data_IF_601849683678
#
_entry.id   IF_601849683678
#
_cell.length_a   1.000
_cell.length_b   1.000
_cell.length_c   1.000
_cell.angle_alpha   90.00
_cell.angle_beta   90.00
_cell.angle_gamma   90.00
#
_symmetry.space_group_name_H-M   'P 1'
#
loop_
_entity.id
_entity.type
_entity.pdbx_description
1 polymer ?
#
# COMPACT_ATOMS: atom_id res chain seq x y z
N UNK A 1 -12.99 -2.50 9.80
CA UNK A 1 -12.00 -0.80 10.00
C UNK A 1 -11.79 0.36 8.91
N UNK A 2 -12.51 1.16 9.56
CA UNK A 2 -12.76 2.86 8.24
C UNK A 2 -11.04 3.63 8.50
N UNK A 3 -10.74 3.51 6.75
CA UNK A 3 -9.74 5.00 6.49
C UNK A 3 -10.02 5.86 6.48
N UNK A 4 -9.06 6.87 6.69
CA UNK A 4 -9.03 8.62 6.02
C UNK A 4 -10.14 8.48 4.90
N UNK A 5 -9.53 8.16 3.66
CA UNK A 5 -10.66 7.74 2.52
C UNK A 5 -11.76 7.62 2.50
N UNK A 6 -12.17 6.93 3.37
CA UNK A 6 -13.59 6.27 3.84
C UNK A 6 -14.36 7.30 4.40
N UNK A 7 -13.48 8.20 5.51
CA UNK A 7 -14.38 9.07 6.17
C UNK A 7 -14.55 10.56 5.44
N UNK A 8 -13.52 10.82 4.24
CA UNK A 8 -14.17 12.06 3.58
C UNK A 8 -13.10 12.73 2.56
N UNK A 9 -14.25 12.75 1.27
CA UNK A 9 -13.91 13.05 -0.48
C UNK A 9 -12.42 14.61 0.41
N UNK A 10 -12.22 15.05 1.04
CA UNK A 10 -11.17 15.82 1.46
C UNK A 10 -10.01 14.94 0.64
N UNK A 11 -9.40 14.12 1.62
CA UNK A 11 -8.15 13.39 1.81
C UNK A 11 -8.07 13.11 0.22
N UNK A 12 -8.48 12.56 -0.69
CA UNK A 12 -8.91 12.52 -2.05
C UNK A 12 -8.19 13.86 -3.05
N UNK A 13 -9.08 14.91 -2.58
CA UNK A 13 -8.72 16.40 -2.97
C UNK A 13 -7.26 16.62 -2.74
N UNK A 14 -6.80 16.14 -1.89
CA UNK A 14 -5.61 16.82 -1.47
C UNK A 14 -4.28 16.08 -2.06
N UNK A 15 -4.56 14.28 -2.13
CA UNK A 15 -4.03 13.55 -3.15
C UNK A 15 -4.04 14.07 -4.55
N UNK A 16 -4.96 14.12 -5.35
CA UNK A 16 -5.42 14.70 -6.42
C UNK A 16 -4.40 16.31 -6.75
N UNK A 17 -4.69 17.66 -5.83
CA UNK A 17 -3.89 18.35 -6.02
C UNK A 17 -2.24 18.44 -5.84
N UNK A 18 -1.65 17.12 -4.82
CA UNK A 18 -0.27 16.80 -5.06
C UNK A 18 -0.07 16.11 -6.25
N UNK A 19 -1.01 14.75 -6.89
CA UNK A 19 -0.79 14.52 -8.29
C UNK A 19 -0.63 15.90 -9.32
N UNK A 20 -1.26 17.16 -9.61
CA UNK A 20 -1.30 17.36 -10.92
C UNK A 20 -0.07 18.47 -10.61
N UNK A 21 0.58 18.30 -9.25
CA UNK A 21 1.81 19.22 -8.89
C UNK A 21 2.83 18.44 -9.25
N UNK A 22 2.58 17.05 -9.09
CA UNK A 22 4.25 16.23 -9.07
C UNK A 22 4.30 16.17 -10.86
N UNK A 23 2.56 15.74 -11.59
CA UNK A 23 2.84 15.59 -12.95
C UNK A 23 3.51 16.87 -13.74
N UNK A 24 2.77 17.88 -13.07
CA UNK A 24 4.12 19.58 -13.54
C UNK A 24 5.54 19.28 -13.62
N UNK A 25 5.96 19.01 -12.25
CA UNK A 25 7.09 18.57 -11.94
C UNK A 25 8.15 17.48 -12.80
N UNK A 26 7.05 16.72 -13.33
CA UNK A 26 7.30 15.53 -14.54
C UNK A 26 7.76 16.05 -15.61
N UNK A 27 7.13 16.94 -16.16
CA UNK A 27 7.09 17.90 -17.18
C UNK A 27 6.08 17.66 -17.75
N UNK A 28 4.83 17.25 -17.21
CA UNK A 28 3.45 16.66 -18.09
C UNK A 28 3.71 15.22 -18.83
N UNK A 29 3.77 14.35 -18.75
CA UNK A 29 4.32 13.41 -19.14
C UNK A 29 2.73 12.66 -19.30
N UNK A 30 2.73 12.01 -20.80
CA UNK A 30 1.40 11.84 -21.59
C UNK A 30 1.56 10.04 -21.97
N UNK A 31 1.67 8.78 -21.17
CA UNK A 31 0.49 8.23 -19.95
C UNK A 31 1.43 9.00 -18.55
N UNK A 32 0.85 9.54 -17.37
CA UNK A 32 0.82 9.53 -16.05
C UNK A 32 -0.10 8.80 -15.55
N UNK A 33 1.19 7.21 -14.76
CA UNK A 33 0.70 6.56 -14.06
C UNK A 33 0.82 6.61 -12.81
N UNK A 34 -0.71 6.31 -11.86
CA UNK A 34 -0.73 6.20 -10.77
C UNK A 34 -0.83 5.18 -10.17
N UNK A 35 -0.40 4.47 -9.44
CA UNK A 35 -0.57 2.88 -9.62
C UNK A 35 -0.87 2.71 -7.45
N UNK A 36 -1.98 2.43 -6.96
CA UNK A 36 -2.35 2.30 -5.68
C UNK A 36 -2.41 1.15 -5.49
N UNK A 37 -1.42 0.40 -4.30
CA UNK A 37 -1.05 -0.45 -3.92
C UNK A 37 -2.01 -0.74 -2.62
N UNK A 38 -3.03 -1.72 -2.41
CA UNK A 38 -3.96 -2.15 -1.27
C UNK A 38 -5.16 -0.65 -1.36
N UNK A 39 -5.84 -0.60 -2.84
CA UNK A 39 -6.76 -0.06 -2.56
C UNK A 39 -7.67 -0.24 -2.46
N UNK A 40 -8.23 -1.40 -1.45
CA UNK A 40 -9.05 -1.66 -0.85
C UNK A 40 -10.41 -1.88 -1.82
N UNK A 41 -11.78 -1.11 -1.71
CA UNK A 41 -12.97 -1.45 -2.09
C UNK A 41 -12.91 0.45 -3.16
N UNK A 42 -11.55 1.19 -3.63
CA UNK A 42 -11.63 2.17 -5.01
C UNK A 42 -11.66 3.28 -3.83
N UNK A 43 -12.08 3.30 -2.55
CA UNK A 43 -12.65 5.13 -2.47
C UNK A 43 -11.95 6.46 -3.07
N UNK A 44 -10.20 5.98 -2.76
CA UNK A 44 -9.12 6.59 -2.62
C UNK A 44 -9.09 7.21 -4.35
N UNK A 45 -8.91 6.12 -5.30
CA UNK A 45 -9.21 6.44 -6.50
C UNK A 45 -9.82 7.39 -6.96
N UNK A 46 -11.48 7.17 -6.29
CA UNK A 46 -12.74 7.73 -6.80
C UNK A 46 -12.72 9.49 -6.52
N UNK A 47 -12.33 9.30 -5.36
CA UNK A 47 -11.93 10.98 -4.53
C UNK A 47 -10.82 11.54 -5.76
N UNK A 48 -10.08 10.93 -5.91
CA UNK A 48 -9.09 11.59 -6.62
C UNK A 48 -9.85 12.18 -7.84
N UNK A 49 -10.56 10.75 -9.14
CA UNK A 49 -10.63 11.38 -10.26
C UNK A 49 -11.90 12.61 -10.21
N UNK A 50 -12.56 12.64 -8.76
CA UNK A 50 -13.60 13.04 -8.81
C UNK A 50 -12.67 15.18 -8.51
N UNK A 51 -11.68 15.23 -8.50
CA UNK A 51 -11.01 16.35 -7.77
C UNK A 51 -9.70 16.83 -8.78
N UNK A 52 -9.26 16.03 -9.39
CA UNK A 52 -8.34 15.97 -10.52
C UNK A 52 -8.52 17.26 -12.04
N UNK A 53 -7.30 18.02 -11.69
CA UNK A 53 -7.54 18.65 -12.93
C UNK A 53 -6.31 18.68 -14.05
N UNK A 54 -5.46 19.06 -13.60
CA UNK A 54 -4.76 19.57 -14.95
C UNK A 54 -4.04 18.29 -15.57
N UNK A 55 -3.80 17.17 -14.81
CA UNK A 55 -3.63 16.03 -14.73
C UNK A 55 -4.84 14.87 -16.06
N UNK A 56 -5.98 15.03 -15.61
CA UNK A 56 -7.37 14.57 -15.96
C UNK A 56 -6.82 13.60 -17.05
N UNK A 57 -6.98 14.04 -18.16
CA UNK A 57 -6.12 13.56 -19.41
C UNK A 57 -5.28 12.39 -19.66
N UNK A 58 -4.66 12.76 -19.09
CA UNK A 58 -3.10 12.05 -18.94
C UNK A 58 -2.99 10.83 -17.70
N UNK A 59 -3.90 11.00 -17.24
CA UNK A 59 -4.27 9.88 -16.35
C UNK A 59 -4.70 8.74 -16.56
N UNK A 60 -3.41 7.67 -15.94
CA UNK A 60 -3.62 5.85 -15.80
C UNK A 60 -3.30 5.73 -14.51
N UNK A 61 -4.92 5.48 -14.09
CA UNK A 61 -4.84 4.68 -12.70
C UNK A 61 -4.88 3.56 -12.42
N UNK A 62 -4.04 2.77 -11.90
CA UNK A 62 -4.26 1.23 -11.57
C UNK A 62 -4.06 1.10 -9.86
N UNK A 63 -5.29 0.46 -9.94
CA UNK A 63 -5.72 0.10 -8.45
C UNK A 63 -5.26 -1.54 -7.88
N UNK A 64 -4.10 -1.80 -7.24
CA UNK A 64 -3.93 -3.26 -6.77
C UNK A 64 -4.84 -3.32 -5.58
N UNK A 65 -5.15 -4.34 -5.62
CA UNK A 65 -5.86 -5.08 -4.24
C UNK A 65 -6.16 -6.80 -4.52
N UNK A 66 -5.33 -7.30 -3.67
CA UNK A 66 -5.33 -9.03 -3.85
C UNK A 66 -6.91 -9.81 -3.35
N UNK A 67 -7.84 -9.07 -2.89
CA UNK A 67 -8.83 -9.44 -2.61
C UNK A 67 -10.01 -9.84 -4.01
N UNK A 68 -10.26 -10.36 -4.70
CA UNK A 68 -11.28 -10.47 -6.03
C UNK A 68 -12.09 -10.25 -5.48
N UNK A 69 -13.23 -10.38 -4.26
CA UNK A 69 -14.14 -8.81 -4.17
C UNK A 69 -14.00 -7.86 -4.11
N UNK A 70 -12.87 -7.26 -3.26
CA UNK A 70 -12.75 -5.77 -2.82
C UNK A 70 -12.15 -5.22 -4.75
N UNK A 71 -11.71 -5.93 -5.53
CA UNK A 71 -11.00 -5.49 -6.80
C UNK A 71 -11.93 -5.40 -7.66
N UNK A 72 -12.81 -6.24 -7.57
CA UNK A 72 -14.58 -6.17 -8.50
C UNK A 72 -14.98 -4.98 -7.71
N UNK A 73 -15.42 -4.71 -6.81
CA UNK A 73 -16.35 -3.57 -6.12
C UNK A 73 -15.92 -2.14 -6.35
N UNK A 74 -14.13 -2.30 -6.39
CA UNK A 74 -13.68 -1.07 -6.17
C UNK A 74 -13.69 -0.63 -8.02
N UNK A 75 -13.01 -1.66 -8.79
CA UNK A 75 -13.09 -1.27 -10.34
C UNK A 75 -14.74 -0.50 -11.02
N UNK A 76 -15.96 -1.34 -10.06
CA UNK A 76 -17.60 -1.15 -10.21
C UNK A 76 -17.74 0.03 -9.88
N UNK A 77 -17.10 0.62 -8.33
CA UNK A 77 -17.49 2.01 -7.91
C UNK A 77 -17.30 3.10 -8.56
N UNK A 78 -15.62 2.83 -9.10
CA UNK A 78 -14.92 3.77 -9.43
C UNK A 78 -15.68 4.02 -10.84
N UNK A 79 -15.92 3.03 -12.19
CA UNK A 79 -16.51 3.43 -13.26
C UNK A 79 -17.92 3.88 -13.18
N UNK A 80 -18.92 3.46 -12.45
CA UNK A 80 -19.97 3.87 -11.66
C UNK A 80 -19.98 5.41 -11.89
N UNK A 81 -18.75 5.81 -10.63
CA UNK A 81 -19.22 7.09 -10.21
C UNK A 81 -18.52 8.25 -11.08
N UNK A 82 -17.60 7.58 -11.47
CA UNK A 82 -16.57 8.99 -11.90
C UNK A 82 -16.49 8.60 -13.95
N UNK A 83 -17.52 7.49 -14.59
CA UNK A 83 -17.04 7.39 -16.09
C UNK A 83 -18.42 6.90 -16.63
N UNK A 84 -19.43 7.28 -15.89
CA UNK A 84 -20.72 6.98 -16.89
C UNK A 84 -20.86 7.42 -18.16
N UNK A 85 -20.96 7.06 -19.04
CA UNK A 85 -20.94 7.36 -20.66
C UNK A 85 -19.78 7.93 -21.06
N UNK A 86 -18.81 7.31 -20.59
CA UNK A 86 -17.32 7.66 -21.10
C UNK A 86 -17.11 6.14 -21.75
N UNK A 87 -16.27 6.26 -23.23
CA UNK A 87 -16.08 5.36 -23.99
C UNK A 87 -15.17 4.48 -23.18
N UNK A 88 -13.72 5.28 -22.83
CA UNK A 88 -12.69 5.10 -22.43
C UNK A 88 -12.28 5.08 -20.56
N UNK A 89 -12.00 4.35 -20.36
CA UNK A 89 -11.90 4.06 -18.84
C UNK A 89 -10.58 4.06 -18.60
N UNK A 90 -9.68 5.17 -17.67
CA UNK A 90 -8.51 5.04 -17.58
C UNK A 90 -8.01 4.71 -16.40
N UNK A 91 -8.67 3.16 -15.70
CA UNK A 91 -8.68 2.78 -14.51
C UNK A 91 -8.46 1.08 -14.92
N UNK A 92 -7.33 0.63 -14.35
CA UNK A 92 -7.51 -0.95 -13.94
C UNK A 92 -7.21 -1.23 -12.43
N UNK A 93 -8.10 -2.46 -12.29
CA UNK A 93 -7.99 -3.10 -11.03
C UNK A 93 -6.99 -4.05 -11.37
N UNK A 94 -6.03 -4.62 -11.07
CA UNK A 94 -5.17 -5.74 -11.20
C UNK A 94 -4.75 -6.15 -9.32
N UNK A 95 -4.45 -7.99 -9.63
CA UNK A 95 -4.33 -7.91 -8.00
C UNK A 95 -2.59 -8.14 -7.86
N UNK A 96 -1.55 -7.80 -8.78
CA UNK A 96 -0.32 -7.70 -8.51
C UNK A 96 0.23 -6.60 -9.34
N UNK A 97 0.95 -5.77 -9.06
CA UNK A 97 1.95 -4.62 -9.65
C UNK A 97 2.00 -4.97 -11.46
N UNK A 98 1.92 -3.85 -12.26
CA UNK A 98 2.15 -3.96 -13.29
C UNK A 98 3.28 -4.23 -13.44
N UNK A 99 4.07 -5.03 -14.81
CA UNK A 99 4.94 -5.24 -15.25
C UNK A 99 5.95 -4.07 -15.83
N UNK A 100 6.88 -3.85 -15.88
CA UNK A 100 7.40 -2.71 -17.33
C UNK A 100 7.98 -1.54 -15.97
N UNK A 101 8.45 -0.43 -17.26
CA UNK A 101 8.80 0.95 -16.84
C UNK A 101 7.69 2.18 -17.19
N UNK A 102 7.43 2.95 -15.66
CA UNK A 102 6.42 3.60 -15.98
C UNK A 102 6.93 5.50 -15.47
N UNK A 103 6.43 6.26 -16.07
CA UNK A 103 6.40 7.71 -15.73
C UNK A 103 4.80 8.03 -14.74
N UNK A 104 5.21 8.30 -13.21
CA UNK A 104 4.36 8.48 -12.39
C UNK A 104 4.64 8.12 -10.77
N UNK A 105 3.34 7.81 -10.74
CA UNK A 105 3.73 8.09 -8.64
C UNK A 105 2.91 6.56 -8.34
N UNK A 106 3.87 6.07 -7.36
CA UNK A 106 3.44 4.41 -6.27
C UNK A 106 2.49 5.38 -5.12
N UNK A 107 0.87 4.63 -4.97
CA UNK A 107 0.32 5.29 -3.77
C UNK A 107 0.43 4.07 -2.95
N UNK A 108 0.46 4.13 -1.06
CA UNK A 108 0.37 3.22 -0.59
C UNK A 108 0.19 3.67 0.97
N UNK A 109 -1.25 3.68 0.62
CA UNK A 109 -2.16 4.52 2.02
C UNK A 109 -2.56 3.19 2.68
N UNK A 110 -1.69 3.38 3.94
CA UNK A 110 -2.33 2.49 5.29
C UNK A 110 -2.17 1.12 4.85
N UNK A 111 -1.37 1.23 3.88
CA UNK A 111 -0.57 -0.47 3.76
C UNK A 111 0.20 -1.45 4.31
N UNK A 112 0.98 -0.82 4.98
CA UNK A 112 1.99 -1.49 5.79
C UNK A 112 1.88 -2.02 7.37
N UNK A 113 0.83 -1.12 7.22
CA UNK A 113 0.06 -1.51 8.74
C UNK A 113 -0.93 -2.57 8.45
N UNK A 114 -1.57 -3.02 7.51
CA UNK A 114 -2.44 -3.90 7.60
C UNK A 114 -1.31 -5.23 7.16
N UNK A 115 -0.02 -5.24 7.06
CA UNK A 115 1.00 -6.38 7.08
C UNK A 115 1.71 -6.98 8.14
N UNK A 116 0.98 -7.97 8.50
CA UNK A 116 1.62 -8.44 10.16
C UNK A 116 2.52 -8.85 10.23
N UNK A 117 3.11 -7.82 11.24
CA UNK A 117 4.60 -7.68 11.72
C UNK A 117 5.06 -9.36 12.86
N UNK A 118 6.03 -9.58 12.44
CA UNK A 118 6.39 -10.26 13.39
C UNK A 118 7.52 -9.69 14.81
N UNK A 119 6.51 -10.66 15.75
CA UNK A 119 7.47 -9.93 17.05
C UNK A 119 8.89 -10.50 17.61
N UNK A 120 9.90 -10.44 17.70
CA UNK A 120 11.06 -10.47 18.11
C UNK A 120 11.43 -10.06 19.57
N UNK A 121 12.22 -11.02 20.22
CA UNK A 121 12.75 -10.77 21.48
C UNK A 121 14.20 -11.12 21.61
N UNK A 122 14.95 -10.32 21.92
CA UNK A 122 16.61 -10.96 21.83
C UNK A 122 16.30 -11.54 23.55
N UNK A 123 17.04 -12.79 23.08
CA UNK A 123 17.57 -14.16 24.38
C UNK A 123 18.95 -13.69 24.40
N UNK A 124 19.25 -14.01 25.52
CA UNK A 124 20.96 -14.87 26.14
C UNK A 124 21.70 -15.38 24.74
N UNK A 125 20.96 -16.39 23.72
CA UNK A 125 21.55 -16.83 22.62
C UNK A 125 20.48 -16.36 21.53
N UNK A 126 20.83 -15.45 20.50
CA UNK A 126 20.31 -15.25 19.58
C UNK A 126 19.16 -14.17 19.53
N UNK A 127 17.67 -14.72 18.81
CA UNK A 127 16.35 -13.95 18.81
C UNK A 127 15.41 -15.12 19.18
N UNK A 128 14.43 -14.74 19.76
CA UNK A 128 12.97 -15.61 19.81
C UNK A 128 11.99 -14.84 19.12
N UNK A 129 10.78 -15.23 18.44
CA UNK A 129 9.70 -15.06 17.56
C UNK A 129 8.60 -15.67 18.73
N UNK A 130 7.77 -14.21 18.77
CA UNK A 130 6.26 -14.68 19.36
C UNK A 130 5.24 -15.52 18.22
N UNK A 131 4.81 -16.48 18.74
CA UNK A 131 3.63 -17.22 18.40
C UNK A 131 2.65 -17.43 18.70
N UNK A 132 1.64 -17.92 18.46
CA UNK A 132 0.19 -18.13 19.42
C UNK A 132 -0.34 -19.16 19.44
N UNK A 133 0.04 -20.14 20.45
CA UNK A 133 -0.51 -21.29 20.38
C UNK A 133 -1.99 -21.53 21.12
N UNK A 134 -2.73 -22.09 21.08
CA UNK A 134 -3.82 -22.40 21.76
C UNK A 134 -4.42 -21.22 22.27
N UNK A 135 -4.43 -19.92 22.19
CA UNK A 135 -4.38 -18.67 22.35
C UNK A 135 -3.55 -18.24 23.66
N UNK A 136 -2.49 -18.41 23.33
CA UNK A 136 -1.45 -17.88 24.21
C UNK A 136 -0.06 -18.00 23.55
N UNK A 137 0.36 -17.15 24.26
CA UNK A 137 1.92 -16.65 23.62
C UNK A 137 3.08 -17.92 23.84
N UNK A 138 3.49 -18.05 23.07
CA UNK A 138 4.89 -18.78 22.91
C UNK A 138 5.90 -18.31 22.06
N UNK A 139 7.27 -18.51 22.64
CA UNK A 139 8.42 -17.90 22.12
C UNK A 139 9.41 -19.06 21.42
N UNK A 140 9.53 -19.10 20.12
CA UNK A 140 10.30 -20.34 19.63
C UNK A 140 11.57 -19.58 18.68
N UNK A 141 12.86 -20.14 18.66
CA UNK A 141 13.39 -19.69 17.70
C UNK A 141 13.12 -19.21 16.47
N UNK A 142 13.70 -17.78 16.48
CA UNK A 142 13.11 -16.57 15.15
C UNK A 142 13.81 -17.33 14.23
N UNK A 143 13.40 -17.25 12.61
CA UNK A 143 13.67 -18.06 11.43
C UNK A 143 14.84 -16.87 11.27
N UNK A 144 15.81 -17.72 10.02
CA UNK A 144 17.07 -16.57 10.12
C UNK A 144 16.94 -15.37 9.47
N UNK A 145 15.79 -14.88 8.51
CA UNK A 145 15.51 -14.01 8.13
C UNK A 145 15.20 -13.08 8.96
N UNK A 146 14.18 -13.51 10.12
CA UNK A 146 13.81 -12.09 11.17
C UNK A 146 14.83 -11.44 11.86
N UNK A 147 16.03 -12.73 12.55
CA UNK A 147 16.67 -13.61 13.47
C UNK A 147 18.35 -11.99 12.67
N UNK A 148 18.22 -12.10 11.24
CA UNK A 148 19.43 -11.43 10.87
C UNK A 148 18.74 -9.70 10.90
N UNK A 149 17.62 -9.65 10.34
CA UNK A 149 16.75 -8.49 10.13
C UNK A 149 16.62 -7.54 11.82
N UNK A 150 16.62 -8.39 12.74
CA UNK A 150 16.87 -7.81 14.07
C UNK A 150 17.94 -7.41 14.43
N UNK A 151 18.92 -8.36 14.03
CA UNK A 151 20.34 -8.28 14.43
C UNK A 151 20.92 -7.05 13.62
N UNK A 152 20.31 -6.72 12.97
CA UNK A 152 20.58 -5.22 12.00
C UNK A 152 20.22 -3.63 12.32
N UNK A 153 18.94 -4.33 12.87
CA UNK A 153 18.05 -2.84 13.48
C UNK A 153 18.76 -2.62 14.69
N UNK A 154 18.76 -3.57 15.63
CA UNK A 154 19.10 -3.16 16.85
C UNK A 154 20.67 -4.13 17.48
N UNK A 155 21.80 -4.17 17.01
CA UNK A 155 22.93 -4.48 16.92
C UNK A 155 23.98 -4.01 18.60
N UNK A 156 22.60 -3.39 19.33
CA UNK A 156 23.12 -3.26 20.66
C UNK A 156 21.81 -3.57 21.39
N UNK A 157 21.32 -4.88 21.14
CA UNK A 157 20.33 -4.77 21.60
C UNK A 157 20.50 -6.11 22.90
N UNK A 158 19.94 -6.07 24.30
CA UNK A 158 20.18 -6.50 25.42
C UNK A 158 18.95 -7.74 25.60
N UNK A 159 19.17 -8.74 26.17
CA UNK A 159 18.46 -9.50 26.60
C UNK A 159 17.02 -9.20 26.97
N UNK A 160 16.21 -9.32 26.05
CA UNK A 160 14.68 -8.80 26.96
C UNK A 160 14.54 -7.38 26.13
N UNK A 161 14.77 -6.77 25.29
CA UNK A 161 14.69 -6.30 24.03
C UNK A 161 13.39 -7.06 22.91
N UNK A 162 12.60 -6.03 22.59
CA UNK A 162 11.53 -6.54 22.18
C UNK A 162 11.33 -5.43 20.77
N UNK A 163 11.35 -6.38 19.62
CA UNK A 163 11.31 -5.58 18.08
C UNK A 163 10.14 -6.45 17.85
N UNK A 164 9.10 -4.97 16.99
CA UNK A 164 8.51 -5.33 15.82
C UNK A 164 9.30 -5.12 14.51
N UNK A 165 9.15 -6.43 13.57
CA UNK A 165 9.69 -6.92 12.22
C UNK A 165 8.46 -6.78 11.50
N UNK A 166 8.43 -5.81 10.29
CA UNK A 166 8.01 -6.12 8.95
C UNK A 166 8.93 -6.74 8.13
N UNK A 167 8.75 -7.58 8.34
CA UNK A 167 9.51 -8.43 7.05
C UNK A 167 9.00 -8.25 5.90
N UNK A 168 8.15 -9.04 5.72
CA UNK A 168 6.48 -8.45 4.51
C UNK A 168 6.82 -7.22 3.65
N UNK A 169 6.69 -6.36 4.87
CA UNK A 169 7.09 -4.67 3.95
C UNK A 169 8.49 -5.01 3.43
N UNK A 170 9.24 -5.25 3.95
CA UNK A 170 10.83 -4.84 3.39
C UNK A 170 10.96 -5.29 1.75
N UNK A 171 10.43 -6.72 1.71
CA UNK A 171 10.46 -7.70 0.54
C UNK A 171 9.40 -6.65 -0.44
N UNK A 172 8.41 -5.76 0.38
CA UNK A 172 7.04 -5.07 -0.92
C UNK A 172 7.87 -3.94 -1.43
N UNK A 173 8.80 -3.33 -0.60
CA UNK A 173 9.73 -2.10 -0.69
C UNK A 173 11.02 -2.83 -1.81
N UNK A 174 11.21 -3.51 -2.00
CA UNK A 174 12.89 -3.91 -2.81
C UNK A 174 11.97 -4.72 -3.93
#
# INVERSE_FOLDING_TARGET
>A
FITSPETSTLFGGCVASYLDQVWHELKCPDPFVVVEAGSGIGSLCRDIFLSIQDCADALRYVMIERSDHQRETAFARVTESCFIDREEIPVAALKDLPVGPFVGVVLANELLDNLPPRVVRKAAEGWLELHVENGNEAWHPAENSAATMAASLAPKASPGTTLPLHVKGAVWIN
#
